data_IF_227355706501
#
_entry.id   IF_227355706501
#
_cell.length_a   1.000
_cell.length_b   1.000
_cell.length_c   1.000
_cell.angle_alpha   90.00
_cell.angle_beta   90.00
_cell.angle_gamma   90.00
#
_symmetry.space_group_name_H-M   'P 1'
#
loop_
_entity.id
_entity.type
_entity.pdbx_description
1 polymer ?
#
# COMPACT_ATOMS: atom_id res chain seq x y z
N UNK A 1 18.03 23.16 10.95
CA UNK A 1 18.75 22.22 11.46
C UNK A 1 18.59 20.88 10.57
N UNK A 2 19.58 19.67 10.64
CA UNK A 2 19.14 18.81 9.56
C UNK A 2 17.81 17.64 10.19
N UNK A 3 16.81 17.23 9.87
CA UNK A 3 15.74 16.61 9.84
C UNK A 3 16.54 15.22 10.48
N UNK A 4 15.86 15.06 11.55
CA UNK A 4 16.38 13.58 12.31
C UNK A 4 15.13 12.88 12.31
N UNK A 5 15.46 11.93 11.68
CA UNK A 5 14.71 10.34 11.54
C UNK A 5 15.03 9.42 12.20
N UNK A 6 14.46 8.84 13.06
CA UNK A 6 14.37 7.24 13.79
C UNK A 6 14.07 6.48 13.01
N UNK A 7 14.57 5.36 12.81
CA UNK A 7 14.02 4.12 12.46
C UNK A 7 13.46 2.85 12.80
N UNK A 8 12.31 2.01 13.01
CA UNK A 8 12.64 1.40 13.70
C UNK A 8 12.44 -0.12 13.48
N UNK A 9 13.46 -1.07 12.80
CA UNK A 9 13.40 -2.17 12.62
C UNK A 9 12.70 -3.05 12.88
N UNK A 10 10.93 -3.19 12.56
CA UNK A 10 10.39 -3.60 13.38
C UNK A 10 10.72 -5.05 14.06
N UNK A 11 10.68 -5.75 15.15
CA UNK A 11 11.33 -6.94 15.38
C UNK A 11 10.47 -7.70 15.57
N UNK A 12 10.45 -9.09 15.15
CA UNK A 12 9.61 -9.74 15.63
C UNK A 12 10.08 -11.50 16.25
N UNK A 13 10.05 -11.42 17.09
CA UNK A 13 10.23 -12.41 17.92
C UNK A 13 10.06 -13.93 17.74
N UNK A 14 9.03 -14.21 16.69
CA UNK A 14 8.25 -15.42 16.72
C UNK A 14 9.06 -15.93 14.89
N UNK A 15 9.79 -14.92 14.08
CA UNK A 15 10.47 -14.93 13.23
C UNK A 15 11.62 -14.35 12.51
N UNK A 16 12.61 -15.41 12.67
CA UNK A 16 13.97 -14.77 12.64
C UNK A 16 14.26 -14.37 11.17
N UNK A 17 13.77 -14.72 10.23
CA UNK A 17 13.50 -14.33 8.93
C UNK A 17 13.10 -13.03 8.76
N UNK A 18 12.01 -13.25 9.19
CA UNK A 18 11.25 -11.32 8.86
C UNK A 18 12.08 -10.49 9.53
N UNK A 19 12.58 -10.67 10.72
CA UNK A 19 12.97 -9.65 11.49
C UNK A 19 14.87 -8.98 10.78
N UNK A 20 15.33 -10.18 9.89
CA UNK A 20 16.77 -9.86 9.28
C UNK A 20 16.41 -9.00 8.05
N UNK A 21 14.67 -9.24 7.40
CA UNK A 21 14.72 -8.79 6.13
C UNK A 21 14.58 -7.17 6.61
N UNK A 22 13.50 -7.10 7.69
CA UNK A 22 13.44 -5.66 8.08
C UNK A 22 14.59 -5.29 8.75
N UNK A 23 15.55 -5.25 9.40
CA UNK A 23 16.64 -4.93 9.23
C UNK A 23 17.84 -4.67 8.56
N UNK A 24 17.71 -5.51 7.39
CA UNK A 24 18.30 -4.70 6.51
C UNK A 24 17.51 -3.79 5.65
N UNK A 25 16.26 -3.72 5.23
CA UNK A 25 15.73 -2.76 4.65
C UNK A 25 16.01 -1.41 5.53
N UNK A 26 16.07 -1.69 6.61
CA UNK A 26 16.11 -0.20 7.44
C UNK A 26 17.20 0.09 7.26
N UNK A 27 18.38 -0.96 7.55
CA UNK A 27 19.67 -0.16 6.92
C UNK A 27 20.19 0.88 5.63
N UNK A 28 19.88 -0.18 4.77
CA UNK A 28 19.59 0.43 3.05
C UNK A 28 19.03 1.56 3.09
N UNK A 29 17.88 2.05 3.89
CA UNK A 29 17.02 3.11 4.10
C UNK A 29 17.52 4.20 4.87
N UNK A 30 18.26 3.88 6.16
CA UNK A 30 18.97 4.88 6.20
C UNK A 30 20.31 5.67 5.52
N UNK A 31 20.40 4.90 4.55
CA UNK A 31 21.69 5.19 3.79
C UNK A 31 21.18 5.97 2.96
N UNK A 32 19.75 5.77 2.03
CA UNK A 32 19.28 6.28 1.33
C UNK A 32 18.82 7.76 2.00
N UNK A 33 18.21 7.72 3.34
CA UNK A 33 17.65 8.99 4.09
C UNK A 33 19.03 9.69 4.21
N UNK A 34 20.24 9.22 4.66
CA UNK A 34 21.56 10.35 4.21
C UNK A 34 21.90 10.85 3.29
N UNK A 35 21.70 10.39 1.98
CA UNK A 35 22.13 11.08 0.63
C UNK A 35 21.05 12.33 0.16
N UNK A 36 19.38 12.37 0.92
CA UNK A 36 18.61 13.32 1.30
C UNK A 36 19.21 13.97 2.01
N UNK A 37 19.95 14.02 2.92
CA UNK A 37 20.01 14.94 4.04
C UNK A 37 19.87 14.86 4.94
N UNK A 38 19.36 13.80 5.41
CA UNK A 38 18.51 13.55 6.95
C UNK A 38 19.87 13.05 7.85
N UNK A 39 19.72 13.20 9.25
CA UNK A 39 19.82 12.63 9.95
C UNK A 39 19.21 11.53 10.70
N UNK A 40 19.68 10.34 11.07
CA UNK A 40 19.51 8.66 10.97
C UNK A 40 19.96 8.36 12.35
N UNK A 41 18.78 7.65 13.09
CA UNK A 41 19.25 6.66 14.04
C UNK A 41 18.03 5.69 13.33
N UNK A 42 18.97 4.30 13.91
CA UNK A 42 18.05 2.85 13.98
C UNK A 42 17.99 2.60 15.28
N UNK A 43 16.81 1.51 15.29
CA UNK A 43 16.94 0.78 16.20
C UNK A 43 17.57 -0.60 16.23
N UNK A 44 18.60 -0.79 17.49
CA UNK A 44 19.50 -1.82 17.67
C UNK A 44 18.81 -3.05 17.79
N UNK A 45 19.33 -4.35 16.49
CA UNK A 45 18.49 -5.91 16.73
C UNK A 45 18.32 -6.02 18.17
N UNK A 46 17.15 -6.93 18.04
CA UNK A 46 17.10 -7.57 19.78
C UNK A 46 18.06 -8.40 20.45
N UNK A 47 18.87 -8.65 19.99
CA UNK A 47 19.82 -10.22 20.48
C UNK A 47 21.31 -9.02 20.77
N UNK A 48 21.00 -7.87 20.90
CA UNK A 48 21.90 -6.79 21.79
C UNK A 48 21.42 -6.03 22.76
N UNK A 49 19.80 -6.32 22.83
CA UNK A 49 19.34 -5.04 23.89
C UNK A 49 18.55 -6.61 24.86
N UNK A 50 18.80 -6.59 26.28
CA UNK A 50 18.49 -7.11 27.50
C UNK A 50 17.10 -6.27 27.52
N UNK A 51 16.05 -6.74 27.07
CA UNK A 51 14.76 -5.67 27.69
C UNK A 51 14.47 -6.18 29.22
N UNK A 52 14.55 -5.27 29.97
CA UNK A 52 14.29 -5.79 31.24
C UNK A 52 13.11 -6.32 31.16
N UNK A 53 12.90 -6.99 32.05
CA UNK A 53 11.62 -7.96 31.99
C UNK A 53 10.38 -7.45 32.53
N UNK A 54 9.38 -7.30 31.45
CA UNK A 54 8.10 -7.19 31.37
C UNK A 54 8.35 -5.48 30.64
N UNK A 55 8.95 -5.21 29.85
CA UNK A 55 8.96 -3.84 28.88
C UNK A 55 8.84 -4.27 27.36
N UNK A 56 7.91 -3.69 26.64
CA UNK A 56 7.61 -3.87 25.61
C UNK A 56 9.00 -3.55 24.79
N UNK A 57 9.67 -3.86 24.07
CA UNK A 57 10.51 -3.61 22.79
C UNK A 57 10.04 -2.68 22.14
N UNK A 58 9.05 -2.01 21.63
CA UNK A 58 8.45 -1.29 20.84
C UNK A 58 8.96 0.43 21.84
N UNK A 59 8.62 0.31 23.11
CA UNK A 59 8.21 1.31 24.46
C UNK A 59 9.80 1.72 24.35
N UNK A 60 10.86 0.76 24.65
CA UNK A 60 12.58 1.03 24.40
C UNK A 60 12.52 2.14 22.85
N UNK A 61 12.40 1.80 21.65
CA UNK A 61 12.88 2.47 20.65
C UNK A 61 11.91 3.64 20.76
N UNK A 62 10.67 3.98 21.00
CA UNK A 62 10.20 5.21 21.41
C UNK A 62 10.53 6.18 22.34
N UNK A 63 11.57 5.30 23.49
CA UNK A 63 11.83 6.65 24.36
C UNK A 63 12.76 6.92 23.77
N UNK A 64 14.16 5.93 22.98
CA UNK A 64 15.04 6.10 22.49
C UNK A 64 15.15 7.77 21.70
N UNK A 65 13.95 7.59 20.15
CA UNK A 65 13.77 7.96 19.78
C UNK A 65 13.41 9.43 20.10
N UNK A 66 12.40 9.68 21.55
CA UNK A 66 12.34 10.88 22.22
C UNK A 66 13.41 11.50 22.82
N UNK A 67 14.67 10.80 23.31
CA UNK A 67 15.66 11.19 24.22
C UNK A 67 16.41 11.92 23.28
N UNK A 68 16.70 11.28 22.08
CA UNK A 68 17.40 11.63 20.65
C UNK A 68 16.29 12.95 19.73
N UNK A 69 15.43 13.37 20.48
CA UNK A 69 15.10 14.21 19.42
C UNK A 69 14.76 14.23 18.45
N UNK A 70 14.18 12.93 18.25
CA UNK A 70 13.93 12.56 16.20
C UNK A 70 12.96 13.32 16.19
N UNK A 71 12.78 14.01 14.96
CA UNK A 71 11.11 14.58 14.39
C UNK A 71 10.38 13.53 13.15
N UNK A 72 10.61 12.79 13.43
CA UNK A 72 9.72 11.52 12.66
C UNK A 72 10.24 9.92 13.06
N UNK A 73 9.40 9.62 13.44
CA UNK A 73 9.30 8.24 13.55
C UNK A 73 8.88 7.11 12.45
N UNK A 74 9.64 6.12 12.34
CA UNK A 74 8.90 5.12 11.66
C UNK A 74 9.50 3.64 11.56
N UNK A 75 8.37 3.28 11.81
CA UNK A 75 8.73 1.56 12.23
C UNK A 75 8.56 0.56 11.12
N UNK A 76 9.49 -0.09 10.65
CA UNK A 76 9.31 -0.50 9.22
C UNK A 76 8.76 -2.12 10.09
N UNK A 77 7.40 -2.74 9.06
CA UNK A 77 6.98 -4.00 9.30
C UNK A 77 6.54 -5.03 8.17
N UNK A 78 6.29 -6.28 8.55
CA UNK A 78 5.73 -6.80 7.39
C UNK A 78 4.43 -7.43 8.42
N UNK A 79 3.46 -7.65 7.54
CA UNK A 79 1.62 -7.57 8.30
C UNK A 79 1.67 -8.76 8.31
N UNK A 80 0.63 -9.74 9.39
CA UNK A 80 0.17 -10.56 9.27
C UNK A 80 -1.08 -10.82 9.16
N UNK A 81 -1.35 -11.74 8.21
CA UNK A 81 -2.89 -12.36 7.65
C UNK A 81 -2.77 -13.65 7.86
N UNK A 82 -4.30 -14.56 8.84
CA UNK A 82 -4.07 -15.82 7.84
C UNK A 82 -4.58 -16.05 7.10
N UNK A 83 -5.47 -15.36 6.06
CA UNK A 83 -5.38 -15.32 4.70
C UNK A 83 -4.13 -14.75 4.09
N UNK A 84 -3.79 -16.21 3.45
CA UNK A 84 -2.63 -16.27 2.24
C UNK A 84 -2.33 -15.26 1.34
N UNK A 85 -3.44 -14.78 1.11
CA UNK A 85 -3.82 -14.11 -0.44
C UNK A 85 -4.41 -12.74 0.05
N UNK A 86 -4.05 -12.16 1.35
CA UNK A 86 -4.32 -10.85 1.72
C UNK A 86 -2.66 -9.99 1.09
N UNK A 87 -2.61 -8.95 0.90
CA UNK A 87 -1.46 -8.48 -0.04
C UNK A 87 -1.28 -6.64 -0.24
N UNK A 88 0.20 -5.96 0.13
CA UNK A 88 -0.15 -4.71 0.14
C UNK A 88 0.73 -3.95 0.78
N UNK A 89 0.77 -3.09 0.94
CA UNK A 89 1.67 -1.85 1.77
C UNK A 89 0.99 -0.92 2.72
N UNK A 90 0.93 -0.75 3.77
CA UNK A 90 -0.11 0.26 4.53
C UNK A 90 0.40 1.09 5.66
N UNK A 91 -0.17 2.16 6.24
CA UNK A 91 0.73 3.17 6.99
C UNK A 91 -0.71 2.98 8.13
N UNK A 92 0.05 2.91 9.18
CA UNK A 92 -0.79 3.04 10.69
C UNK A 92 -0.15 3.79 11.46
N UNK A 93 -0.90 4.50 11.92
CA UNK A 93 -0.95 6.13 12.74
C UNK A 93 -1.27 6.20 14.02
N UNK A 94 -0.91 6.49 15.27
CA UNK A 94 -1.84 6.33 16.07
C UNK A 94 -2.84 8.01 16.79
N UNK A 95 -1.67 9.14 16.15
CA UNK A 95 -2.22 10.41 16.13
C UNK A 95 -2.02 10.78 14.82
N UNK A 96 -2.47 11.09 14.10
CA UNK A 96 -1.95 11.69 12.60
C UNK A 96 -1.88 12.71 12.56
N UNK A 97 -0.97 13.59 12.02
CA UNK A 97 -0.31 14.98 11.58
C UNK A 97 0.12 14.75 10.08
N UNK A 98 -0.04 16.32 9.82
CA UNK A 98 0.55 16.60 8.58
C UNK A 98 1.44 15.60 7.71
N UNK A 99 2.51 15.67 8.31
CA UNK A 99 3.82 15.02 8.79
C UNK A 99 3.57 13.57 7.90
N UNK A 100 2.94 13.12 9.30
CA UNK A 100 3.00 11.33 8.84
C UNK A 100 1.76 11.18 7.66
N UNK A 101 0.63 12.15 7.70
CA UNK A 101 -0.15 12.26 6.06
C UNK A 101 0.42 12.31 4.76
N UNK A 102 1.19 12.89 4.79
CA UNK A 102 2.27 13.51 3.46
C UNK A 102 3.46 12.31 3.38
N UNK A 103 4.06 12.01 4.17
CA UNK A 103 4.99 11.14 4.60
C UNK A 103 4.65 9.52 3.97
N UNK A 104 3.13 9.41 4.56
CA UNK A 104 2.73 7.46 4.32
C UNK A 104 2.11 7.79 3.08
N UNK A 105 1.61 8.70 2.83
CA UNK A 105 0.88 9.07 1.14
C UNK A 105 2.23 8.69 -0.24
N UNK A 106 3.44 9.54 -0.22
CA UNK A 106 4.18 9.29 -0.88
C UNK A 106 5.03 8.16 -0.81
N UNK A 107 5.21 7.57 0.15
CA UNK A 107 5.84 6.16 0.57
C UNK A 107 4.69 4.68 0.25
N UNK A 108 3.29 5.28 0.47
CA UNK A 108 3.09 4.12 -0.06
C UNK A 108 2.45 4.24 -1.83
N UNK A 109 2.25 5.82 -2.23
CA UNK A 109 2.35 5.52 -4.03
C UNK A 109 3.33 4.94 -4.43
N UNK A 110 4.78 5.64 -4.21
CA UNK A 110 5.73 4.81 -4.82
C UNK A 110 6.18 3.33 -4.59
N UNK A 111 5.58 2.89 -3.36
CA UNK A 111 5.87 1.85 -3.09
C UNK A 111 4.94 1.02 -4.08
N UNK A 112 3.23 1.69 -4.62
CA UNK A 112 2.45 0.65 -5.04
C UNK A 112 2.98 0.68 -6.46
N UNK A 113 3.31 1.77 -6.66
CA UNK A 113 3.57 2.35 -8.49
C UNK A 113 4.50 1.42 -8.99
N UNK A 114 6.15 1.35 -8.16
CA UNK A 114 6.90 0.48 -8.39
C UNK A 114 6.88 -0.73 -8.17
N UNK A 115 6.23 -1.40 -7.36
CA UNK A 115 6.55 -2.58 -6.86
C UNK A 115 5.11 -3.62 -6.82
N UNK A 116 4.00 -3.02 -7.94
CA UNK A 116 2.55 -3.66 -7.63
C UNK A 116 1.87 -3.62 -6.45
N UNK A 117 2.41 -3.93 -4.74
CA UNK A 117 2.35 -4.33 -3.84
C UNK A 117 0.44 -3.22 -4.15
N UNK A 118 -0.27 -3.70 -3.74
CA UNK A 118 -2.06 -3.44 -3.13
C UNK A 118 -1.28 -2.03 -2.12
N UNK A 119 -1.52 -0.86 -2.72
CA UNK A 119 -1.94 0.38 -1.41
C UNK A 119 -3.11 0.24 -0.62
N UNK A 120 -3.15 0.02 0.73
CA UNK A 120 -4.24 -0.31 1.53
C UNK A 120 -4.35 1.19 2.09
N UNK A 121 -3.74 2.00 1.86
CA UNK A 121 -3.86 3.54 2.56
C UNK A 121 -3.33 3.46 4.04
N UNK A 122 -3.73 4.66 4.45
CA UNK A 122 -3.38 5.20 5.88
C UNK A 122 -4.65 4.58 6.79
N UNK A 123 -4.46 3.98 7.71
CA UNK A 123 -5.12 3.59 9.07
C UNK A 123 -4.93 4.39 10.50
N UNK A 124 -5.78 4.87 10.90
CA UNK A 124 -5.63 4.94 12.69
C UNK A 124 -5.59 3.78 13.23
N UNK A 125 -4.43 3.31 13.71
CA UNK A 125 -4.51 2.44 14.32
C UNK A 125 -4.35 3.05 15.89
N UNK A 126 -5.48 2.47 16.96
CA UNK A 126 -5.17 2.60 18.21
C UNK A 126 -4.88 1.30 18.82
N UNK A 127 -4.85 0.40 18.19
CA UNK A 127 -4.19 -0.54 18.49
C UNK A 127 -2.75 -0.68 18.98
N UNK A 128 -2.24 0.50 17.89
CA UNK A 128 -0.46 0.68 18.38
C UNK A 128 -0.03 1.87 19.19
N UNK A 129 -0.47 0.83 20.63
CA UNK A 129 -0.52 1.75 21.67
C UNK A 129 0.92 2.53 22.04
N UNK A 130 2.46 1.71 21.54
CA UNK A 130 3.78 2.11 22.01
C UNK A 130 3.48 3.46 21.41
N UNK A 131 3.21 3.94 20.18
CA UNK A 131 3.13 5.46 19.02
C UNK A 131 1.99 6.21 20.29
N UNK A 132 1.42 6.34 21.09
CA UNK A 132 0.99 6.91 22.38
C UNK A 132 1.85 7.85 22.77
N UNK A 133 3.19 7.69 23.16
CA UNK A 133 3.96 7.60 23.63
C UNK A 133 5.28 8.75 22.90
N UNK A 134 4.92 8.65 21.90
CA UNK A 134 6.12 9.52 20.94
C UNK A 134 5.53 10.94 20.99
N UNK A 135 6.77 11.45 21.34
CA UNK A 135 6.50 13.21 21.50
C UNK A 135 6.89 13.95 19.77
N UNK A 136 6.80 12.81 19.08
CA UNK A 136 7.02 13.24 17.38
C UNK A 136 6.08 12.40 16.40
N UNK A 137 5.72 12.95 15.34
CA UNK A 137 5.22 12.30 14.16
C UNK A 137 5.37 10.92 14.34
N UNK A 138 4.58 9.79 14.29
CA UNK A 138 5.25 8.78 14.56
C UNK A 138 4.26 7.91 13.83
N UNK A 139 4.81 6.66 12.90
CA UNK A 139 3.96 6.15 11.50
C UNK A 139 5.01 4.11 11.87
N UNK A 140 4.08 3.29 11.36
CA UNK A 140 4.81 2.29 11.26
C UNK A 140 3.72 1.97 9.87
N UNK A 141 4.71 1.42 8.79
CA UNK A 141 4.63 1.43 7.40
C UNK A 141 5.08 -0.62 7.20
N UNK A 142 3.80 -0.84 7.23
CA UNK A 142 3.67 -2.44 6.63
C UNK A 142 3.81 -2.16 5.25
N UNK A 143 5.30 -2.80 4.98
CA UNK A 143 5.96 -3.05 3.24
C UNK A 143 5.19 -4.41 2.65
N UNK A 144 4.42 -4.85 3.14
CA UNK A 144 3.73 -6.18 2.87
C UNK A 144 3.41 -7.14 3.83
N UNK A 145 2.70 -8.78 3.55
CA UNK A 145 2.50 -9.38 4.27
C UNK A 145 3.26 -10.42 4.27
N UNK A 146 4.05 -10.75 5.54
CA UNK A 146 4.72 -12.02 5.63
C UNK A 146 3.77 -13.57 5.76
N UNK A 147 2.85 -13.61 5.66
CA UNK A 147 2.31 -14.29 5.06
C UNK A 147 1.61 -14.47 3.68
N UNK A 148 1.94 -13.68 2.83
CA UNK A 148 1.68 -13.54 1.24
C UNK A 148 3.63 -14.11 0.99
N UNK A 149 2.86 -14.90 0.01
CA UNK A 149 5.02 -15.46 -0.84
C UNK A 149 5.59 -14.45 -1.36
N UNK A 150 4.21 -13.32 -2.14
CA UNK A 150 5.07 -12.24 -3.54
C UNK A 150 5.19 -11.08 -2.63
N UNK A 151 4.61 -10.64 -1.54
CA UNK A 151 4.96 -9.67 -0.85
C UNK A 151 6.33 -9.79 0.18
N UNK A 152 6.46 -11.00 0.63
CA UNK A 152 7.49 -11.45 1.62
C UNK A 152 8.96 -11.73 0.29
N UNK A 153 8.51 -12.14 -1.05
CA UNK A 153 9.30 -12.45 -1.57
C UNK A 153 10.13 -10.99 -2.37
N UNK A 154 9.77 -10.50 -2.69
CA UNK A 154 9.48 -9.33 -2.43
C UNK A 154 10.51 -8.02 -2.00
N UNK A 155 9.75 -8.37 -0.64
CA UNK A 155 10.87 -7.60 0.41
C UNK A 155 11.88 -8.41 1.00
N UNK A 156 12.35 -9.70 0.45
CA UNK A 156 13.99 -10.81 0.63
C UNK A 156 14.13 -10.18 -0.49
N UNK A 157 13.74 -10.40 -1.52
CA UNK A 157 14.83 -10.48 -2.96
C UNK A 157 15.19 -8.56 -2.99
N UNK A 158 14.50 -7.94 -2.86
CA UNK A 158 14.58 -6.78 -3.44
C UNK A 158 14.39 -5.54 -2.32
N UNK A 159 15.21 -6.12 -1.35
CA UNK A 159 14.62 -4.56 0.22
C UNK A 159 15.73 -3.27 -0.26
N UNK A 160 17.13 -3.56 -1.12
CA UNK A 160 17.17 -2.11 -1.38
C UNK A 160 16.09 -0.91 -2.50
N UNK A 161 15.05 -1.59 -3.34
CA UNK A 161 14.00 -1.31 -3.79
C UNK A 161 12.84 -0.56 -3.05
N UNK A 162 12.71 -1.37 -1.84
CA UNK A 162 11.39 -0.96 -0.98
C UNK A 162 12.42 0.28 -0.11
N UNK A 163 13.72 -0.02 0.16
CA UNK A 163 14.55 0.95 1.50
C UNK A 163 14.25 2.28 0.33
N UNK A 164 15.05 2.26 -1.19
CA UNK A 164 15.17 3.50 -2.00
C UNK A 164 13.44 4.26 -2.03
N UNK A 165 12.08 3.66 -2.23
CA UNK A 165 11.36 4.40 -2.59
C UNK A 165 10.44 4.97 -1.08
N UNK A 166 10.84 3.95 0.12
CA UNK A 166 10.13 4.96 1.33
C UNK A 166 11.65 5.90 1.89
N UNK A 167 12.48 5.70 1.43
CA UNK A 167 13.40 7.12 1.77
C UNK A 167 12.87 7.87 0.39
N UNK A 168 12.72 7.67 -0.53
CA UNK A 168 12.26 8.76 -1.16
C UNK A 168 10.85 10.03 -1.06
N UNK A 169 9.78 8.68 -0.56
CA UNK A 169 8.40 9.05 -0.06
C UNK A 169 8.82 9.94 1.24
N UNK A 170 9.19 9.68 2.33
CA UNK A 170 9.92 10.51 3.58
C UNK A 170 10.41 11.74 2.95
N UNK A 171 11.54 11.94 2.18
CA UNK A 171 11.91 12.56 1.27
C UNK A 171 11.20 14.05 0.51
N UNK A 172 10.05 13.07 -0.04
CA UNK A 172 9.44 13.84 -1.17
C UNK A 172 7.76 14.57 0.06
N UNK A 173 7.30 13.84 0.84
CA UNK A 173 6.36 13.94 1.80
C UNK A 173 6.82 15.09 2.70
N UNK A 174 8.19 14.86 3.36
CA UNK A 174 8.50 16.24 3.76
C UNK A 174 8.94 17.77 3.63
N UNK A 175 9.15 17.26 2.38
CA UNK A 175 9.07 18.66 1.35
C UNK A 175 8.12 19.00 1.21
N UNK A 176 7.25 18.35 0.81
CA UNK A 176 5.74 19.04 0.19
C UNK A 176 5.22 19.85 1.87
N UNK A 177 5.30 19.24 2.81
CA UNK A 177 5.27 20.09 4.33
C UNK A 177 5.55 21.30 4.08
N UNK A 178 6.77 21.63 3.69
CA UNK A 178 7.68 22.45 3.98
C UNK A 178 7.39 23.77 3.00
N UNK A 179 7.01 23.52 1.87
CA UNK A 179 6.51 24.25 0.67
C UNK A 179 5.45 25.26 0.99
N UNK A 180 4.29 24.42 1.75
CA UNK A 180 3.25 24.75 2.07
C UNK A 180 3.00 25.90 3.07
N UNK A 181 3.58 26.86 3.64
CA UNK A 181 2.86 28.07 4.60
C UNK A 181 2.92 29.19 3.91
N UNK A 182 2.09 29.49 3.45
CA UNK A 182 1.54 30.84 2.97
C UNK A 182 0.17 31.41 2.66
N UNK A 183 -1.02 30.74 3.14
CA UNK A 183 -2.44 30.84 3.44
C UNK A 183 -2.75 29.36 4.31
N UNK A 184 -3.25 29.74 5.36
CA UNK A 184 -4.34 28.83 6.41
C UNK A 184 -4.62 29.92 7.48
N UNK A 185 -5.57 30.58 6.82
CA UNK A 185 -6.94 30.83 7.30
C UNK A 185 -7.65 29.20 7.91
N UNK A 186 -8.00 29.57 9.40
CA UNK A 186 -8.56 27.99 9.62
C UNK A 186 -9.49 27.31 9.04
N UNK A 187 -9.79 26.79 8.46
CA UNK A 187 -10.19 25.65 7.87
C UNK A 187 -9.74 24.08 8.45
N UNK A 188 -10.53 23.70 9.33
CA UNK A 188 -10.00 22.52 9.95
C UNK A 188 -9.69 21.63 8.21
N UNK A 189 -8.14 20.86 8.39
CA UNK A 189 -8.71 20.30 7.22
C UNK A 189 -9.36 19.09 7.38
N UNK A 190 -10.40 18.93 7.05
CA UNK A 190 -11.45 18.17 6.67
C UNK A 190 -10.53 16.73 6.07
N UNK A 191 -10.37 15.83 7.32
CA UNK A 191 -9.84 14.54 7.09
C UNK A 191 -10.02 14.13 5.50
N UNK A 192 -9.26 14.60 4.47
CA UNK A 192 -9.48 14.08 3.14
C UNK A 192 -8.82 12.37 3.22
N UNK A 193 -9.76 11.92 4.09
CA UNK A 193 -10.38 10.45 3.56
C UNK A 193 -10.82 10.26 2.96
N UNK A 194 -9.81 10.43 1.62
CA UNK A 194 -10.91 9.29 0.32
C UNK A 194 -10.81 8.27 0.90
N UNK A 195 -12.19 7.92 0.79
CA UNK A 195 -12.83 6.29 1.22
C UNK A 195 -11.83 5.14 0.88
N UNK A 196 -11.39 4.56 1.74
CA UNK A 196 -10.86 3.51 1.95
C UNK A 196 -12.07 2.97 0.90
N UNK A 197 -12.32 2.27 -0.21
CA UNK A 197 -12.84 0.89 -0.97
C UNK A 197 -14.28 2.13 -1.18
N UNK A 198 -14.67 1.08 -2.52
CA UNK A 198 -15.51 1.98 -3.06
C UNK A 198 -17.11 1.57 -2.79
N UNK A 199 -17.97 2.82 -2.77
CA UNK A 199 -19.24 2.53 -2.68
C UNK A 199 -19.59 1.47 -3.95
N UNK A 200 -19.62 0.54 -3.98
CA UNK A 200 -20.28 -0.65 -5.01
C UNK A 200 -21.57 -0.83 -5.25
N UNK A 201 -22.16 0.23 -4.27
CA UNK A 201 -23.65 -0.13 -4.17
C UNK A 201 -24.61 1.24 -5.19
N UNK A 202 -25.94 1.01 -5.90
CA UNK A 202 -26.58 1.79 -6.32
C UNK A 202 -27.23 2.36 -5.18
N UNK A 203 -27.29 3.81 -5.07
CA UNK A 203 -27.68 4.25 -3.63
C UNK A 203 -28.96 3.65 -3.01
N UNK A 204 -30.11 2.68 -3.61
CA UNK A 204 -30.82 1.90 -3.01
C UNK A 204 -31.30 0.32 -3.09
N UNK A 205 -29.92 -0.05 -3.03
CA UNK A 205 -29.74 -1.95 -3.62
C UNK A 205 -28.49 -2.29 -2.87
N UNK A 206 -28.88 -2.67 -1.55
CA UNK A 206 -27.72 -2.92 -0.76
C UNK A 206 -27.09 -4.57 -0.91
N UNK A 207 -27.64 -5.53 -2.22
CA UNK A 207 -27.94 -6.87 -2.44
C UNK A 207 -27.48 -6.92 -3.59
N UNK A 208 -27.02 -6.00 -4.97
CA UNK A 208 -26.68 -6.37 -6.16
C UNK A 208 -25.68 -5.56 -6.45
N UNK A 209 -24.40 -5.76 -6.17
CA UNK A 209 -23.35 -5.20 -7.10
C UNK A 209 -22.76 -5.96 -7.97
N UNK A 210 -23.17 -4.99 -9.62
CA UNK A 210 -22.78 -5.38 -11.10
C UNK A 210 -21.67 -4.63 -11.11
N UNK A 211 -20.61 -5.24 -11.71
CA UNK A 211 -19.44 -4.18 -12.35
C UNK A 211 -20.26 -4.29 -13.76
N UNK A 212 -19.71 -3.22 -14.34
CA UNK A 212 -20.25 -3.29 -15.32
C UNK A 212 -18.46 -2.89 -16.59
N UNK A 213 -17.77 -3.96 -16.62
CA UNK A 213 -16.53 -3.46 -17.19
C UNK A 213 -16.14 -2.80 -18.72
N UNK A 214 -15.63 -1.82 -19.20
CA UNK A 214 -15.68 -1.35 -20.40
C UNK A 214 -14.79 -1.09 -20.72
N UNK A 215 -14.21 -2.09 -21.45
CA UNK A 215 -12.58 -2.42 -21.95
C UNK A 215 -12.76 -1.65 -23.32
N UNK A 216 -11.32 -1.23 -23.37
CA UNK A 216 -11.19 -0.18 -24.35
C UNK A 216 -9.69 -0.99 -25.00
N UNK A 217 -9.40 -1.37 -26.55
CA UNK A 217 -8.53 -1.73 -26.91
C UNK A 217 -8.27 -0.77 -27.63
N UNK A 218 -6.92 0.00 -27.76
CA UNK A 218 -5.64 0.85 -28.51
C UNK A 218 -4.76 0.55 -28.39
N UNK A 219 -4.24 0.04 -29.35
CA UNK A 219 -2.85 0.05 -30.27
C UNK A 219 -1.66 0.77 -29.26
N UNK A 220 -2.11 2.37 -28.70
CA UNK A 220 -0.82 2.61 -27.61
C UNK A 220 -1.58 2.67 -26.45
N UNK A 221 -1.69 1.99 -25.22
CA UNK A 221 -2.10 2.08 -23.57
C UNK A 221 -1.99 4.02 -23.65
N UNK A 222 -3.05 4.45 -23.74
CA UNK A 222 -3.46 5.64 -23.19
C UNK A 222 -3.43 5.90 -21.51
N UNK A 223 -2.62 6.92 -20.63
CA UNK A 223 -2.69 6.83 -19.51
C UNK A 223 -3.46 6.36 -18.33
N UNK A 224 -3.84 5.68 -17.10
CA UNK A 224 -4.79 4.81 -16.94
C UNK A 224 -5.71 5.95 -16.57
N UNK A 225 -6.80 5.81 -16.80
CA UNK A 225 -8.08 6.35 -16.54
C UNK A 225 -8.29 6.54 -15.23
N UNK A 226 -8.22 8.27 -15.33
CA UNK A 226 -7.93 8.88 -13.34
C UNK A 226 -9.52 8.18 -12.67
N UNK A 227 -8.91 7.89 -11.40
CA UNK A 227 -9.30 6.88 -10.60
C UNK A 227 -10.41 5.56 -10.68
N UNK A 228 -9.61 5.04 -11.89
CA UNK A 228 -9.25 3.48 -11.95
C UNK A 228 -8.14 2.66 -11.69
N UNK A 229 -7.48 1.90 -10.92
CA UNK A 229 -6.33 1.55 -10.34
C UNK A 229 -6.36 -0.22 -11.62
N UNK A 230 -6.04 -0.53 -12.33
CA UNK A 230 -5.72 -1.73 -13.01
C UNK A 230 -4.28 -1.97 -12.81
N UNK A 231 -4.32 -3.21 -12.02
CA UNK A 231 -3.19 -4.20 -12.35
C UNK A 231 -3.05 -5.06 -13.58
N UNK A 232 -2.26 -5.73 -14.48
CA UNK A 232 -2.19 -6.59 -15.30
C UNK A 232 -1.32 -7.49 -15.13
N UNK A 233 -1.23 -8.57 -14.29
CA UNK A 233 -0.39 -9.80 -14.87
C UNK A 233 -0.10 -10.75 -16.11
N UNK A 234 0.58 -10.35 -16.44
CA UNK A 234 1.03 -11.00 -17.78
C UNK A 234 1.52 -12.20 -17.77
N UNK A 235 0.23 -13.12 -18.22
CA UNK A 235 0.36 -14.87 -18.33
C UNK A 235 0.95 -15.25 -19.09
N UNK A 236 1.25 -16.35 -19.95
CA UNK A 236 1.94 -17.13 -21.03
C UNK A 236 0.28 -17.42 -21.81
N UNK A 237 0.30 -17.89 -23.06
CA UNK A 237 -0.77 -17.56 -23.90
C UNK A 237 -1.72 -16.96 -24.46
N UNK A 238 -1.39 -16.01 -24.25
CA UNK A 238 -2.11 -15.21 -23.89
C UNK A 238 -3.67 -14.86 -23.18
N UNK A 239 -3.26 -15.64 -21.96
CA UNK A 239 -3.99 -15.75 -20.59
C UNK A 239 -3.53 -14.63 -19.39
N UNK A 240 -4.05 -13.54 -19.12
CA UNK A 240 -4.13 -12.70 -18.04
C UNK A 240 -5.19 -12.16 -17.32
N UNK A 241 -3.58 -11.93 -15.88
CA UNK A 241 -4.92 -11.52 -14.54
C UNK A 241 -4.66 -10.33 -14.60
N UNK A 242 -6.37 -9.61 -14.74
CA UNK A 242 -6.72 -8.46 -14.61
C UNK A 242 -7.00 -8.13 -13.05
N UNK A 243 -6.60 -7.05 -12.23
CA UNK A 243 -7.22 -7.19 -11.02
C UNK A 243 -7.26 -5.74 -10.95
N UNK A 244 -8.89 -5.44 -11.33
CA UNK A 244 -9.95 -3.89 -11.18
C UNK A 244 -9.67 -3.41 -9.63
N UNK A 245 -9.05 -1.82 -9.76
CA UNK A 245 -9.81 -0.88 -8.23
C UNK A 245 -10.29 0.26 -8.78
N UNK A 246 -11.46 0.50 -8.58
CA UNK A 246 -12.18 2.08 -9.39
C UNK A 246 -13.28 2.28 -8.98
N UNK A 247 -13.73 3.53 -8.81
CA UNK A 247 -14.86 3.78 -8.09
C UNK A 247 -16.22 3.30 -9.29
N UNK A 248 -17.23 2.94 -8.42
CA UNK A 248 -18.45 3.04 -9.55
C UNK A 248 -18.87 4.31 -9.49
N UNK A 249 -19.98 4.58 -10.56
CA UNK A 249 -21.02 5.26 -10.94
C UNK A 249 -21.82 5.15 -9.46
N UNK A 250 -22.60 6.03 -9.66
CA UNK A 250 -23.93 5.89 -8.90
C UNK A 250 -25.12 4.92 -9.34
N UNK A 251 -24.80 4.87 -10.92
CA UNK A 251 -25.70 3.73 -11.83
C UNK A 251 -25.05 1.94 -11.42
N UNK A 252 -23.63 1.83 -10.90
CA UNK A 252 -22.93 0.91 -10.31
C UNK A 252 -22.15 0.72 -11.16
N UNK A 253 -22.15 1.48 -12.50
CA UNK A 253 -21.37 1.09 -13.98
C UNK A 253 -19.58 1.66 -12.76
N UNK A 254 -18.46 1.17 -13.58
CA UNK A 254 -17.28 1.33 -13.47
C UNK A 254 -16.64 2.27 -14.07
N UNK A 255 -15.73 3.38 -14.10
CA UNK A 255 -15.17 3.37 -14.39
C UNK A 255 -14.51 2.94 -15.77
N UNK A 256 -14.41 3.10 -17.13
CA UNK A 256 -13.77 2.42 -17.99
C UNK A 256 -12.61 2.25 -17.77
N UNK A 257 -12.02 1.25 -18.38
CA UNK A 257 -10.37 0.68 -18.50
C UNK A 257 -9.80 0.49 -19.54
N UNK A 258 -8.56 0.55 -19.58
CA UNK A 258 -7.85 0.06 -21.17
C UNK A 258 -7.14 -0.52 -20.43
N UNK A 259 -7.34 -2.02 -21.48
CA UNK A 259 -5.95 -3.04 -21.40
C UNK A 259 -5.00 -2.97 -21.92
N UNK A 260 -3.94 -2.92 -22.15
CA UNK A 260 -2.69 -2.73 -22.51
C UNK A 260 -2.76 -4.44 -23.62
N UNK A 261 -2.48 -4.13 -24.85
CA UNK A 261 -2.59 -5.01 -25.94
C UNK A 261 -1.16 -5.81 -25.62
N UNK A 262 -1.01 -7.45 -25.71
CA UNK A 262 0.11 -7.27 -25.90
C UNK A 262 0.63 -8.65 -26.77
N UNK A 263 1.28 -8.02 -27.37
CA UNK A 263 2.08 -8.14 -28.84
C UNK A 263 2.50 -9.64 -28.88
N UNK A 264 2.27 -10.52 -27.88
CA UNK A 264 3.40 -11.56 -27.87
C UNK A 264 2.91 -12.80 -28.92
N UNK A 265 1.85 -12.51 -29.31
CA UNK A 265 1.04 -13.58 -30.49
C UNK A 265 1.52 -14.05 -31.56
N UNK A 266 1.42 -15.50 -32.10
CA UNK A 266 1.20 -15.69 -33.64
C UNK A 266 -0.16 -15.32 -33.88
N UNK A 267 -0.55 -15.25 -35.15
CA UNK A 267 -2.21 -15.18 -35.30
C UNK A 267 -3.02 -15.98 -35.53
N UNK A 268 -3.72 -15.70 -34.68
CA UNK A 268 -4.94 -16.15 -34.69
C UNK A 268 -5.92 -16.33 -33.17
N UNK A 269 -4.75 -16.06 -31.81
CA UNK A 269 -4.96 -16.49 -30.58
C UNK A 269 -5.84 -15.17 -30.04
N UNK A 270 -6.93 -14.97 -29.33
CA UNK A 270 -7.50 -14.10 -28.99
C UNK A 270 -7.11 -13.69 -26.75
N UNK A 271 -6.69 -12.33 -26.84
CA UNK A 271 -5.98 -12.12 -25.28
C UNK A 271 -7.35 -12.37 -24.55
N UNK A 272 -7.13 -13.43 -23.10
CA UNK A 272 -7.58 -13.82 -22.33
C UNK A 272 -7.52 -12.92 -20.91
N UNK A 273 -8.20 -11.91 -20.84
CA UNK A 273 -8.11 -11.58 -19.08
C UNK A 273 -9.15 -12.12 -18.18
N UNK A 274 -8.94 -13.14 -16.98
CA UNK A 274 -9.44 -13.23 -16.29
C UNK A 274 -9.96 -12.02 -15.12
N UNK A 275 -11.12 -11.21 -14.85
CA UNK A 275 -10.84 -10.12 -14.25
C UNK A 275 -11.00 -11.14 -12.89
N UNK A 276 -10.60 -10.07 -11.76
CA UNK A 276 -10.39 -10.12 -10.77
C UNK A 276 -10.66 -8.78 -9.89
N UNK A 277 -12.04 -9.06 -9.36
CA UNK A 277 -12.62 -7.52 -8.74
C UNK A 277 -12.21 -7.73 -7.12
N UNK A 278 -11.72 -6.78 -6.67
CA UNK A 278 -11.55 -6.58 -4.76
C UNK A 278 -11.97 -6.31 -3.96
N UNK A 279 -13.21 -6.83 -3.44
CA UNK A 279 -13.71 -5.89 -2.35
C UNK A 279 -13.53 -6.29 -1.08
N UNK A 280 -13.41 -5.33 0.13
CA UNK A 280 -13.56 -5.56 1.25
C UNK A 280 -14.41 -6.78 1.86
N UNK A 281 -15.91 -6.50 1.56
CA UNK A 281 -16.91 -7.07 2.48
C UNK A 281 -17.56 -8.52 1.07
N UNK A 282 -16.73 -8.75 0.27
CA UNK A 282 -17.58 -9.42 -1.17
C UNK A 282 -16.59 -10.10 -1.72
N UNK A 283 -16.70 -11.46 -2.26
CA UNK A 283 -15.74 -11.80 -2.84
C UNK A 283 -16.53 -12.24 -4.55
N UNK A 284 -15.73 -11.44 -5.52
CA UNK A 284 -16.48 -12.04 -6.81
C UNK A 284 -16.02 -13.14 -7.48
N UNK A 285 -17.49 -13.78 -8.57
CA UNK A 285 -16.85 -14.67 -9.44
C UNK A 285 -16.18 -13.96 -10.34
N UNK A 286 -14.70 -14.32 -10.17
CA UNK A 286 -13.60 -14.30 -11.25
C UNK A 286 -14.18 -14.78 -12.93
N UNK A 287 -14.16 -13.61 -13.41
CA UNK A 287 -14.51 -13.92 -14.94
C UNK A 287 -13.80 -13.91 -15.98
N UNK A 288 -13.75 -14.82 -16.69
CA UNK A 288 -12.76 -14.97 -17.77
C UNK A 288 -13.61 -13.70 -18.90
N UNK A 289 -12.86 -12.61 -20.23
CA UNK A 289 -13.58 -12.48 -21.10
C UNK A 289 -12.44 -12.31 -21.95
N UNK A 290 -12.66 -12.17 -23.36
CA UNK A 290 -12.35 -12.30 -24.39
C UNK A 290 -11.91 -11.09 -25.19
N UNK A 291 -10.80 -11.33 -25.72
CA UNK A 291 -10.45 -9.18 -26.06
C UNK A 291 -10.23 -9.63 -27.48
N UNK A 292 -10.89 -9.26 -28.29
CA UNK A 292 -10.55 -9.44 -29.90
C UNK A 292 -10.25 -8.02 -30.81
N UNK A 293 -10.46 -7.97 -31.69
CA UNK A 293 -10.21 -6.81 -32.73
C UNK A 293 -11.32 -5.81 -32.32
N UNK A 294 -12.03 -6.01 -31.51
CA UNK A 294 -13.33 -5.24 -30.84
C UNK A 294 -12.79 -4.04 -30.18
N UNK A 295 -13.72 -2.72 -30.49
CA UNK A 295 -12.59 -1.37 -29.90
C UNK A 295 -13.38 -0.99 -28.33
N UNK A 296 -14.15 -1.72 -28.47
CA UNK A 296 -15.20 -1.45 -26.72
C UNK A 296 -15.82 -2.70 -26.28
N UNK A 297 -15.76 -3.48 -25.33
CA UNK A 297 -15.93 -4.63 -24.65
C UNK A 297 -16.74 -4.66 -23.15
N UNK A 298 -18.08 -4.72 -23.20
CA UNK A 298 -18.57 -4.39 -22.38
C UNK A 298 -18.77 -5.97 -21.45
N UNK A 299 -18.95 -6.22 -19.91
CA UNK A 299 -19.01 -7.57 -19.50
C UNK A 299 -19.33 -7.17 -17.97
N UNK A 300 -20.44 -7.65 -17.27
CA UNK A 300 -21.10 -7.82 -16.37
C UNK A 300 -20.21 -9.07 -15.31
N UNK A 301 -19.48 -8.20 -14.34
CA UNK A 301 -19.27 -8.87 -13.24
C UNK A 301 -20.06 -8.79 -11.57
N UNK A 302 -20.57 -10.35 -11.48
CA UNK A 302 -21.44 -9.87 -10.15
C UNK A 302 -20.48 -10.43 -8.83
N UNK A 303 -21.02 -9.56 -8.00
CA UNK A 303 -20.05 -10.31 -6.54
C UNK A 303 -21.17 -11.29 -6.07
N UNK A 304 -20.68 -12.21 -5.51
CA UNK A 304 -21.01 -13.25 -4.74
C UNK A 304 -21.02 -12.69 -3.15
N UNK A 305 -22.57 -12.98 -2.45
CA UNK A 305 -22.88 -12.33 -1.38
C UNK A 305 -22.56 -12.54 -0.11
N UNK A 306 -21.81 -13.81 -0.06
CA UNK A 306 -21.16 -14.27 0.74
C UNK A 306 -20.03 -13.10 1.52
N UNK A 307 -20.43 -12.44 2.57
CA UNK A 307 -19.79 -11.69 3.42
C UNK A 307 -18.87 -12.64 3.61
N UNK A 308 -17.54 -12.60 3.75
CA UNK A 308 -16.29 -13.01 3.80
C UNK A 308 -16.25 -12.77 5.42
N UNK A 309 -16.67 -13.85 6.18
CA UNK A 309 -16.92 -14.53 7.11
C UNK A 309 -15.36 -14.51 7.74
N UNK A 310 -14.66 -13.35 8.96
CA UNK A 310 -13.79 -13.45 9.36
C UNK A 310 -13.70 -14.35 10.53
N UNK A 311 -13.24 -16.03 10.59
CA UNK A 311 -13.09 -16.56 11.30
C UNK A 311 -11.44 -16.90 11.82
#
# INVERSE_FOLDING_TARGET
>A
MKMKIYIDNGYNPRNDEAAGVLYETGLRMADSLREYGMEVMLSVPENTLKAAEGQNQAVLHINQANEWGADLFLALNLNYSPDRYATGAAAGVFKPSPETEAVSASALDLLSTQTHLQNRGITQRQDCLPLKKAKMPAMVLDIGFLTNKNDFELATKHPELISQLVAKGVAEGLRDIRETPATADAENPVLKTRPAFFQLYPAGRKNICRLTVNVLSSVIPRKPVANAHVTVYHGKEGKHILIYRGETRNDGSTIPVELPYFSDKAPNCPEMFCICVRHQDYMPKNTWIYINSERIKRENIFLDERRISNR
#
